data_IF_215393097231
#
_entry.id   IF_215393097231
#
_cell.length_a   1.000
_cell.length_b   1.000
_cell.length_c   1.000
_cell.angle_alpha   90.00
_cell.angle_beta   90.00
_cell.angle_gamma   90.00
#
_symmetry.space_group_name_H-M   'P 1'
#
loop_
_entity.id
_entity.type
_entity.pdbx_description
1 polymer ?
#
# COMPACT_ATOMS: atom_id res chain seq x y z
N UNK A 1 -18.59 4.93 2.46
CA UNK A 1 -18.50 6.00 1.31
C UNK A 1 -18.19 5.25 0.53
N UNK A 2 -18.34 5.66 -1.11
CA UNK A 2 -18.58 4.96 -1.91
C UNK A 2 -17.48 5.93 -2.49
N UNK A 3 -15.76 5.67 -3.07
CA UNK A 3 -14.79 6.36 -3.14
C UNK A 3 -15.26 6.35 -4.86
N UNK A 4 -15.33 7.58 -5.57
CA UNK A 4 -15.72 7.46 -7.09
C UNK A 4 -14.21 7.91 -7.75
N UNK A 5 -13.95 7.02 -8.73
CA UNK A 5 -12.71 7.54 -9.50
C UNK A 5 -13.34 8.85 -10.40
N UNK A 6 -12.96 10.05 -10.08
CA UNK A 6 -13.03 11.36 -10.89
C UNK A 6 -12.15 12.19 -10.67
N UNK A 7 -10.57 11.83 -11.11
CA UNK A 7 -9.61 12.29 -12.11
C UNK A 7 -8.73 11.77 -12.00
N UNK A 8 -7.96 12.15 -13.46
CA UNK A 8 -6.99 11.53 -14.14
C UNK A 8 -5.66 11.43 -13.07
N UNK A 9 -5.84 10.68 -12.13
CA UNK A 9 -4.56 9.95 -11.38
C UNK A 9 -5.36 9.03 -10.18
N UNK A 10 -6.50 8.07 -10.49
CA UNK A 10 -6.75 7.48 -9.75
C UNK A 10 -5.99 6.20 -10.29
N UNK A 11 -5.23 5.33 -9.14
CA UNK A 11 -4.67 3.89 -9.25
C UNK A 11 -5.62 2.89 -8.91
N UNK A 12 -6.70 2.71 -9.83
CA UNK A 12 -7.63 1.26 -9.75
C UNK A 12 -7.22 0.12 -9.43
N UNK A 13 -5.82 -0.03 -9.83
CA UNK A 13 -4.78 -1.70 -9.15
C UNK A 13 -4.81 -1.37 -7.74
N UNK A 14 -4.95 -0.50 -6.75
CA UNK A 14 -4.60 0.08 -5.21
C UNK A 14 -5.84 -0.08 -4.95
N UNK A 15 -7.03 -0.15 -5.33
CA UNK A 15 -8.32 0.15 -4.98
C UNK A 15 -8.30 -0.81 -3.73
N UNK A 16 -8.30 -2.82 -3.82
CA UNK A 16 -8.41 -3.10 -2.92
C UNK A 16 -7.24 -2.91 -1.63
N UNK A 17 -6.22 -2.27 -1.75
CA UNK A 17 -5.76 -1.84 -0.31
C UNK A 17 -6.15 -0.38 0.22
N UNK A 18 -6.36 0.40 -0.24
CA UNK A 18 -6.91 1.60 -0.05
C UNK A 18 -8.57 1.45 0.84
N UNK A 19 -8.80 0.70 0.24
CA UNK A 19 -10.46 -0.03 0.81
C UNK A 19 -9.60 -0.67 2.27
N UNK A 20 -9.03 -1.38 2.57
CA UNK A 20 -9.01 -2.06 3.59
C UNK A 20 -7.78 -1.53 4.93
N UNK A 21 -6.97 -0.95 4.07
CA UNK A 21 -6.07 0.02 4.85
C UNK A 21 -6.68 1.65 5.14
N UNK A 22 -6.95 2.08 4.52
CA UNK A 22 -8.09 3.33 5.29
C UNK A 22 -8.31 3.84 6.60
N UNK A 23 -9.87 2.60 6.77
CA UNK A 23 -10.47 2.98 7.70
C UNK A 23 -9.60 2.39 8.66
N UNK A 24 -8.51 1.32 8.70
CA UNK A 24 -8.00 0.59 9.59
C UNK A 24 -6.99 1.80 10.28
N UNK A 25 -6.86 3.07 9.82
CA UNK A 25 -5.82 4.30 9.81
C UNK A 25 -6.00 5.27 10.52
N UNK A 26 -7.45 5.16 10.19
CA UNK A 26 -8.54 6.38 10.73
C UNK A 26 -8.30 7.11 9.65
N UNK A 27 -8.49 7.52 8.39
CA UNK A 27 -8.07 8.03 7.05
C UNK A 27 -9.22 7.70 6.11
N UNK A 28 -9.22 9.04 5.51
CA UNK A 28 -10.50 8.82 4.49
C UNK A 28 -9.47 9.67 3.26
N UNK A 29 -9.70 9.05 1.92
CA UNK A 29 -9.50 9.66 0.87
C UNK A 29 -10.46 10.16 0.05
N UNK A 30 -10.42 11.66 0.16
CA UNK A 30 -11.92 12.10 -0.77
C UNK A 30 -12.50 11.78 -2.27
N UNK A 31 -10.90 11.34 -2.58
CA UNK A 31 -11.07 11.61 -4.12
C UNK A 31 -10.26 9.89 -4.66
N UNK A 32 -9.60 9.54 -3.74
CA UNK A 32 -9.05 8.17 -4.35
C UNK A 32 -7.53 8.44 -4.94
N UNK A 33 -7.02 9.60 -4.50
CA UNK A 33 -6.19 10.40 -5.50
C UNK A 33 -4.65 10.19 -4.23
N UNK A 34 -4.17 9.37 -4.80
CA UNK A 34 -2.87 8.95 -3.68
C UNK A 34 -1.67 10.23 -3.99
N UNK A 35 -2.06 11.29 -4.95
CA UNK A 35 -1.19 11.98 -4.95
C UNK A 35 -1.21 13.16 -3.81
N UNK A 36 -2.06 13.27 -2.78
CA UNK A 36 -2.06 13.46 -1.73
C UNK A 36 -1.33 12.88 -0.46
N UNK A 37 -0.63 12.14 -1.10
CA UNK A 37 0.33 11.43 -0.06
C UNK A 37 2.00 11.01 -1.18
N UNK A 38 2.73 12.23 -0.39
CA UNK A 38 4.03 12.71 -0.61
C UNK A 38 4.58 12.21 -2.37
N UNK A 39 4.25 12.75 -3.54
CA UNK A 39 5.02 12.05 -4.26
C UNK A 39 4.27 12.28 -5.58
N UNK A 40 2.82 12.98 -5.87
CA UNK A 40 1.86 12.48 -7.03
C UNK A 40 1.98 11.53 -7.83
N UNK A 41 3.03 10.24 -7.49
CA UNK A 41 2.93 9.23 -7.69
C UNK A 41 2.29 7.71 -6.90
N UNK A 42 1.14 7.36 -7.88
CA UNK A 42 0.56 6.15 -6.85
C UNK A 42 1.22 4.94 -6.12
N UNK A 43 2.11 4.78 -6.57
CA UNK A 43 3.03 3.64 -5.65
C UNK A 43 4.24 4.25 -4.70
N UNK A 44 4.51 5.60 -4.63
CA UNK A 44 5.19 6.18 -3.49
C UNK A 44 3.91 6.25 -2.47
N UNK A 45 2.35 7.07 -2.66
CA UNK A 45 1.64 6.85 -1.95
C UNK A 45 1.41 5.46 -1.31
N UNK A 46 0.72 4.62 -2.24
CA UNK A 46 0.66 3.00 -1.88
C UNK A 46 1.88 2.82 -0.87
N UNK A 47 2.87 2.73 -1.09
CA UNK A 47 4.50 2.51 0.23
C UNK A 47 4.00 3.30 1.38
N UNK A 48 4.00 4.72 1.41
CA UNK A 48 3.27 5.57 2.52
C UNK A 48 2.40 4.86 3.65
N UNK A 49 1.38 4.37 2.85
CA UNK A 49 0.45 4.11 3.45
C UNK A 49 0.39 2.51 4.13
N UNK A 50 1.87 1.19 3.48
CA UNK A 50 1.96 0.36 3.37
C UNK A 50 3.37 0.60 4.90
N UNK A 51 3.63 1.69 5.10
CA UNK A 51 4.87 2.06 5.86
C UNK A 51 3.86 2.74 7.30
N UNK A 52 3.05 3.47 7.17
CA UNK A 52 1.69 3.52 8.57
C UNK A 52 1.16 2.38 9.20
N UNK A 53 0.77 1.53 7.91
CA UNK A 53 0.15 0.20 8.78
C UNK A 53 0.83 -0.68 9.32
N UNK A 54 2.60 -1.13 8.78
CA UNK A 54 3.08 -1.66 9.26
C UNK A 54 3.77 -1.04 10.96
N UNK A 55 3.86 0.41 10.71
CA UNK A 55 4.62 1.03 12.02
C UNK A 55 3.71 1.31 13.55
N UNK A 56 2.28 1.11 12.82
CA UNK A 56 1.06 1.17 13.95
C UNK A 56 0.42 0.10 14.03
N UNK A 57 1.12 -1.03 13.83
CA UNK A 57 0.58 -2.76 14.16
C UNK A 57 -0.92 -2.98 13.71
N UNK A 58 -0.90 -2.50 12.13
CA UNK A 58 -2.17 -2.23 11.44
C UNK A 58 -2.09 -3.68 10.31
N UNK A 59 -2.87 -4.68 10.41
CA UNK A 59 -2.29 -5.80 9.83
C UNK A 59 -3.65 -5.47 8.76
N UNK A 60 -2.80 -6.19 7.60
CA UNK A 60 -3.89 -5.94 5.72
C UNK A 60 -3.48 -7.58 5.85
N UNK A 61 -4.55 -7.57 4.65
CA UNK A 61 -4.96 -9.20 3.47
C UNK A 61 -4.25 -9.22 2.78
N UNK A 62 -3.76 -10.57 2.38
CA UNK A 62 -2.39 -10.51 1.15
C UNK A 62 -3.04 -9.86 -0.08
N UNK A 63 -4.05 -10.14 -0.47
CA UNK A 63 -5.04 -10.17 -1.38
C UNK A 63 -5.00 -8.29 -1.43
N UNK A 64 -4.80 -7.72 -0.22
CA UNK A 64 -4.88 -6.30 0.04
C UNK A 64 -3.30 -5.84 -0.57
N UNK A 65 -2.40 -6.43 -0.28
CA UNK A 65 -1.19 -6.62 -0.54
C UNK A 65 -0.69 -6.65 -2.05
N UNK A 66 -1.46 -7.51 -2.82
CA UNK A 66 -1.18 -8.08 -3.89
C UNK A 66 -0.72 -6.78 -4.88
N UNK A 67 -1.33 -6.26 -5.07
CA UNK A 67 -0.38 -5.23 -6.62
C UNK A 67 0.43 -4.27 -5.65
N UNK A 68 0.28 -3.74 -5.10
CA UNK A 68 1.49 -2.94 -4.45
C UNK A 68 2.75 -4.12 -3.84
N UNK A 69 2.80 -5.54 -3.85
CA UNK A 69 3.86 -6.50 -3.91
C UNK A 69 4.38 -6.51 -5.31
N UNK A 70 3.21 -6.90 -6.43
CA UNK A 70 3.35 -6.82 -7.86
C UNK A 70 4.92 -5.91 -7.99
N UNK A 71 3.99 -4.49 -8.12
CA UNK A 71 4.67 -3.82 -8.35
C UNK A 71 6.13 -3.23 -7.63
N UNK A 72 5.95 -3.43 -6.40
CA UNK A 72 7.78 -3.43 -5.58
C UNK A 72 8.96 -4.54 -6.33
N UNK A 73 7.80 -5.66 -6.81
CA UNK A 73 9.05 -6.49 -7.62
C UNK A 73 9.59 -6.45 -8.46
N UNK A 74 8.36 -5.86 -9.51
CA UNK A 74 8.57 -4.95 -11.14
C UNK A 74 9.72 -4.24 -11.01
N UNK A 75 9.68 -3.20 -9.89
CA UNK A 75 10.27 -2.07 -10.05
C UNK A 75 11.39 -1.78 -9.08
N UNK A 76 11.84 -3.14 -8.62
CA UNK A 76 12.88 -3.78 -7.75
C UNK A 76 13.96 -4.49 -9.28
N UNK A 77 13.62 -5.11 -9.88
CA UNK A 77 13.59 -6.31 -11.30
C UNK A 77 14.72 -4.95 -11.73
N UNK A 78 14.00 -3.85 -12.25
CA UNK A 78 14.23 -2.66 -12.49
C UNK A 78 15.36 -1.51 -12.45
N UNK A 79 16.80 -2.00 -13.05
CA UNK A 79 18.11 -1.05 -12.08
C UNK A 79 17.75 0.13 -12.33
N UNK A 80 17.12 0.59 -13.54
CA UNK A 80 17.02 2.41 -14.05
C UNK A 80 15.71 3.07 -13.07
N UNK A 81 14.82 1.85 -12.36
CA UNK A 81 13.50 2.83 -12.27
C UNK A 81 13.81 4.02 -11.04
N UNK A 82 13.46 4.58 -11.48
CA UNK A 82 13.37 5.99 -10.15
C UNK A 82 12.92 5.48 -9.36
N UNK A 83 12.51 4.61 -8.89
CA UNK A 83 11.39 4.22 -7.48
C UNK A 83 11.85 2.83 -6.97
N UNK A 84 13.09 2.46 -7.54
CA UNK A 84 13.99 1.20 -6.74
C UNK A 84 13.97 0.94 -5.47
N UNK A 85 14.33 2.32 -4.54
CA UNK A 85 14.52 2.45 -3.52
C UNK A 85 13.42 2.20 -2.78
N UNK A 86 12.50 2.92 -3.41
CA UNK A 86 10.76 2.14 -2.39
C UNK A 86 10.36 0.94 -2.30
N UNK A 87 10.74 0.22 -3.59
CA UNK A 87 10.28 -1.45 -3.76
C UNK A 87 10.77 -2.13 -2.80
N UNK A 88 12.35 -1.86 -2.55
CA UNK A 88 13.04 -2.75 -1.29
C UNK A 88 12.20 -2.50 -0.27
N UNK A 89 12.36 -1.06 -0.07
CA UNK A 89 10.91 -0.48 1.07
C UNK A 89 9.82 -1.53 1.46
N UNK A 90 8.97 -1.09 0.15
CA UNK A 90 7.72 -2.02 0.15
C UNK A 90 7.57 -3.27 0.49
N UNK A 91 8.61 -4.28 0.05
CA UNK A 91 8.79 -5.56 0.22
C UNK A 91 9.14 -5.79 1.76
N UNK A 92 9.87 -4.68 2.35
CA UNK A 92 10.05 -4.96 3.99
C UNK A 92 8.99 -4.71 4.67
N UNK A 93 7.80 -3.99 4.62
CA UNK A 93 6.91 -3.73 4.94
C UNK A 93 6.19 -4.56 5.03
N UNK A 94 5.21 -5.10 3.78
CA UNK A 94 4.86 -6.25 3.74
C UNK A 94 5.10 -7.44 4.14
N UNK A 95 6.21 -7.68 4.60
CA UNK A 95 7.14 -8.70 5.23
C UNK A 95 6.91 -8.67 6.41
N UNK A 96 6.68 -7.68 7.45
CA UNK A 96 6.57 -7.06 8.68
C UNK A 96 5.28 -6.94 9.10
N UNK A 97 4.35 -7.08 7.93
CA UNK A 97 2.79 -7.05 8.25
C UNK A 97 2.46 -8.21 8.51
N UNK A 98 2.67 -9.41 7.05
CA UNK A 98 2.59 -10.72 7.35
C UNK A 98 3.09 -11.67 8.50
N UNK A 99 4.52 -10.96 8.85
CA UNK A 99 5.41 -11.48 9.92
C UNK A 99 4.57 -11.51 11.34
N UNK A 100 3.88 -10.30 11.52
CA UNK A 100 3.04 -10.51 12.73
C UNK A 100 1.94 -10.65 12.46
N UNK A 101 1.43 -10.73 11.90
CA UNK A 101 0.64 -11.39 11.34
C UNK A 101 -0.14 -13.19 11.89
N UNK A 102 1.00 -13.64 11.17
CA UNK A 102 1.42 -14.67 11.28
C UNK A 102 1.66 -15.17 13.10
N UNK A 103 2.45 -14.71 13.75
CA UNK A 103 2.41 -14.15 15.08
C UNK A 103 1.24 -14.37 15.89
N UNK A 104 0.88 -13.87 15.38
CA UNK A 104 -0.79 -13.51 16.39
C UNK A 104 -1.79 -15.28 16.34
N UNK A 105 -1.44 -15.91 17.15
CA UNK A 105 -2.46 -16.90 17.53
C UNK A 105 -3.82 -16.99 17.77
N UNK A 106 -4.38 -15.67 17.46
CA UNK A 106 -5.36 -15.56 17.38
C UNK A 106 -6.11 -15.86 16.25
N UNK A 107 -5.46 -15.65 14.94
CA UNK A 107 -6.15 -16.00 13.52
C UNK A 107 -5.86 -17.19 12.68
N UNK A 108 -4.85 -18.13 13.80
CA UNK A 108 -4.20 -19.74 13.20
C UNK A 108 -5.65 -20.57 13.27
#
# INVERSE_FOLDING_TARGET
MKITAQSGLAAPEYWPFLEEALPKLDRTLETGDLGEFRGGEPFIGAVNILAACAQRGIDLSDEAMAEVEHDAHAFADDEWHTYRHLSAKALEYIAMIRSRRDADPATA
#
